data_IF_036401204803
#
_entry.id   IF_036401204803
#
_cell.length_a   1.000
_cell.length_b   1.000
_cell.length_c   1.000
_cell.angle_alpha   90.00
_cell.angle_beta   90.00
_cell.angle_gamma   90.00
#
_symmetry.space_group_name_H-M   'P 1'
#
loop_
_entity.id
_entity.type
_entity.pdbx_description
1 polymer ?
#
# COMPACT_ATOMS: atom_id res chain seq x y z
N UNK A 1 3.18 19.89 -4.29
CA UNK A 1 2.62 21.09 -3.87
C UNK A 1 3.38 21.38 -2.24
N UNK A 2 4.02 22.95 -2.92
CA UNK A 2 4.78 22.93 -1.54
C UNK A 2 3.29 24.56 -1.06
N UNK A 3 3.59 24.75 -0.03
CA UNK A 3 2.48 25.68 0.26
C UNK A 3 3.26 27.39 -0.22
N UNK A 4 2.13 27.93 -0.93
CA UNK A 4 2.57 29.36 -1.31
C UNK A 4 3.13 29.29 -2.83
N UNK A 5 3.55 28.37 -3.37
CA UNK A 5 3.77 28.24 -4.60
C UNK A 5 2.82 28.46 -5.67
N UNK A 6 3.22 29.37 -7.03
CA UNK A 6 2.28 29.55 -7.96
C UNK A 6 2.00 28.09 -8.82
N UNK A 7 1.12 29.06 -9.42
CA UNK A 7 0.68 27.57 -10.64
C UNK A 7 1.22 28.45 -12.18
N UNK A 8 1.71 27.48 -13.04
CA UNK A 8 1.78 28.02 -14.76
C UNK A 8 0.80 28.09 -15.10
N UNK A 9 0.51 29.52 -16.42
CA UNK A 9 -0.52 28.81 -16.93
C UNK A 9 -1.02 28.02 -17.57
N UNK A 10 -2.02 27.02 -17.20
CA UNK A 10 -2.71 26.27 -18.17
C UNK A 10 -3.08 24.73 -17.01
N UNK A 11 -2.24 24.99 -15.53
CA UNK A 11 -2.83 24.69 -14.86
C UNK A 11 -4.42 24.68 -14.15
N UNK A 12 -5.12 23.21 -13.82
CA UNK A 12 -6.38 23.50 -13.90
C UNK A 12 -6.67 24.01 -12.20
N UNK A 13 -7.56 25.13 -12.29
CA UNK A 13 -7.43 25.22 -10.86
C UNK A 13 -8.31 24.80 -9.72
N UNK A 14 -8.89 24.02 -10.00
CA UNK A 14 -9.40 22.35 -9.18
C UNK A 14 -8.70 21.81 -8.95
N UNK A 15 -7.09 21.97 -9.61
CA UNK A 15 -6.20 21.29 -8.93
C UNK A 15 -4.89 21.83 -8.07
N UNK A 16 -5.58 22.98 -7.95
CA UNK A 16 -4.27 24.45 -7.18
C UNK A 16 -4.01 24.01 -5.51
N UNK A 17 -5.51 23.26 -5.18
CA UNK A 17 -5.23 22.84 -3.59
C UNK A 17 -4.66 21.68 -3.16
N UNK A 18 -4.31 20.99 -4.45
CA UNK A 18 -3.49 19.49 -4.31
C UNK A 18 -4.35 18.46 -3.34
N UNK A 19 -3.81 17.47 -3.38
CA UNK A 19 -4.77 16.73 -2.52
C UNK A 19 -3.84 16.40 -1.13
N UNK A 20 -4.80 16.09 -0.05
CA UNK A 20 -4.26 15.03 1.40
C UNK A 20 -3.43 13.55 1.04
N UNK A 21 -1.95 14.05 1.39
CA UNK A 21 -1.27 13.03 1.03
C UNK A 21 -1.55 11.77 2.10
N UNK A 22 -2.12 10.56 1.62
CA UNK A 22 -2.41 9.60 2.17
C UNK A 22 -1.15 8.72 2.53
N UNK A 23 -0.14 8.67 1.42
CA UNK A 23 0.97 8.13 1.19
C UNK A 23 2.17 8.67 0.90
N UNK A 24 3.26 8.37 1.35
CA UNK A 24 4.38 9.56 1.15
C UNK A 24 5.87 8.11 0.99
N UNK A 25 5.81 7.44 -0.48
CA UNK A 25 6.91 7.00 -0.66
C UNK A 25 8.44 6.89 -0.75
N UNK A 26 9.35 6.83 -0.04
CA UNK A 26 11.20 7.38 -0.15
C UNK A 26 11.53 6.25 -1.00
N UNK A 27 12.46 7.15 -2.01
CA UNK A 27 13.40 6.10 -2.30
C UNK A 27 14.64 5.27 -1.47
N UNK A 28 15.52 4.67 -2.50
CA UNK A 28 17.05 4.05 -1.41
C UNK A 28 18.28 4.66 -2.29
N UNK A 29 19.01 4.83 -1.74
CA UNK A 29 20.60 4.75 -1.97
C UNK A 29 21.53 3.53 -1.63
N UNK A 30 22.32 3.25 -2.84
CA UNK A 30 23.30 2.46 -2.43
C UNK A 30 22.85 1.08 -3.39
N UNK A 31 22.19 0.24 -2.51
CA UNK A 31 21.74 -1.15 -3.73
C UNK A 31 20.25 -0.96 -4.15
N UNK A 32 19.86 -0.89 -5.36
CA UNK A 32 18.82 -0.77 -6.19
C UNK A 32 17.49 -2.21 -5.36
N UNK A 33 16.64 -1.62 -5.68
CA UNK A 33 15.26 -2.37 -5.51
C UNK A 33 14.99 -3.22 -6.80
N UNK A 34 16.04 -3.74 -7.51
CA UNK A 34 15.26 -4.56 -8.39
C UNK A 34 14.50 -5.89 -8.28
N UNK A 35 14.20 -6.91 -9.44
CA UNK A 35 13.84 -7.91 -9.15
C UNK A 35 15.18 -8.22 -9.17
N UNK A 36 15.33 -10.14 -9.16
CA UNK A 36 15.97 -10.97 -8.78
C UNK A 36 16.59 -10.81 -10.53
N UNK A 37 16.10 -11.39 -11.55
CA UNK A 37 17.15 -11.45 -13.12
C UNK A 37 17.65 -10.19 -12.99
N UNK A 38 17.28 -8.51 -12.69
CA UNK A 38 18.07 -7.79 -12.79
C UNK A 38 19.03 -7.88 -12.07
N UNK A 39 18.99 -8.18 -10.89
CA UNK A 39 20.14 -7.89 -9.68
C UNK A 39 20.97 -9.01 -10.30
N UNK A 40 21.15 -10.18 -10.71
CA UNK A 40 21.79 -11.07 -11.41
C UNK A 40 22.47 -10.56 -12.29
N UNK A 41 22.06 -9.60 -13.29
CA UNK A 41 23.01 -9.09 -14.17
C UNK A 41 24.00 -7.78 -13.81
N UNK A 42 22.98 -7.44 -12.87
CA UNK A 42 24.08 -5.99 -12.68
C UNK A 42 24.20 -6.04 -11.20
N UNK A 43 24.90 -7.04 -10.68
CA UNK A 43 25.44 -6.92 -9.07
C UNK A 43 26.27 -6.33 -8.08
N UNK A 44 26.96 -5.22 -9.21
CA UNK A 44 28.31 -4.41 -8.47
C UNK A 44 27.16 -3.14 -8.48
N UNK A 45 25.72 -2.75 -9.28
CA UNK A 45 25.18 -1.62 -9.59
C UNK A 45 24.90 -1.06 -8.27
N UNK A 46 25.14 0.34 -8.22
CA UNK A 46 24.62 1.37 -7.03
C UNK A 46 24.14 2.49 -7.52
N UNK A 47 22.78 2.71 -6.64
CA UNK A 47 22.25 3.83 -6.86
C UNK A 47 22.69 4.98 -6.04
N UNK A 48 23.47 5.40 -7.08
CA UNK A 48 24.34 7.44 -6.42
C UNK A 48 23.65 8.21 -6.60
N UNK A 49 22.48 8.10 -7.28
CA UNK A 49 22.14 9.71 -7.40
C UNK A 49 20.78 9.78 -6.92
N UNK A 50 20.73 10.58 -6.08
CA UNK A 50 20.23 11.43 -5.45
C UNK A 50 19.10 12.97 -6.40
N UNK A 51 18.00 12.80 -5.96
CA UNK A 51 16.78 13.81 -6.99
C UNK A 51 16.11 14.40 -6.02
N UNK A 52 16.40 15.58 -6.03
CA UNK A 52 15.84 16.39 -4.86
C UNK A 52 14.51 16.81 -5.00
N UNK A 53 13.68 16.05 -4.89
CA UNK A 53 12.41 16.35 -5.36
C UNK A 53 11.16 15.33 -4.57
N UNK A 54 9.52 15.93 -4.55
CA UNK A 54 8.70 14.95 -3.81
C UNK A 54 7.96 15.21 -4.91
N UNK A 55 7.43 13.67 -5.58
CA UNK A 55 6.40 14.03 -6.83
C UNK A 55 5.35 13.33 -6.21
N UNK A 56 4.39 13.66 -6.80
CA UNK A 56 2.77 13.48 -6.62
C UNK A 56 3.19 11.96 -7.66
N UNK A 57 2.58 11.01 -7.82
CA UNK A 57 2.41 10.06 -8.14
C UNK A 57 0.77 10.61 -9.72
N UNK A 58 0.48 10.40 -10.34
CA UNK A 58 -0.26 10.62 -11.30
C UNK A 58 -1.40 9.93 -11.11
N UNK A 59 -2.51 10.29 -11.37
CA UNK A 59 -3.87 9.76 -11.11
C UNK A 59 -4.09 8.97 -12.13
N UNK A 60 -4.18 7.17 -11.72
CA UNK A 60 -4.80 6.29 -13.06
C UNK A 60 -2.81 5.22 -13.11
N UNK A 61 -1.77 5.92 -12.41
CA UNK A 61 -0.89 5.28 -12.51
C UNK A 61 -0.47 4.72 -11.43
N UNK A 62 0.29 3.39 -11.60
CA UNK A 62 0.38 2.57 -10.53
C UNK A 62 2.25 3.10 -10.58
N UNK A 63 2.66 2.22 -9.28
CA UNK A 63 3.78 2.53 -8.85
C UNK A 63 4.05 1.47 -7.89
N UNK A 64 5.22 0.73 -8.18
CA UNK A 64 6.12 -0.20 -7.63
C UNK A 64 6.51 0.29 -5.87
N UNK A 65 5.43 0.31 -5.04
CA UNK A 65 5.84 0.32 -3.15
C UNK A 65 6.70 -0.25 -3.16
N UNK A 66 7.94 0.18 -2.23
CA UNK A 66 8.56 -0.28 -1.26
C UNK A 66 7.87 -0.13 -0.16
N UNK A 67 8.15 -1.32 0.71
CA UNK A 67 7.60 -1.53 2.16
C UNK A 67 8.86 -0.64 3.31
N UNK A 68 9.99 -0.67 2.99
CA UNK A 68 11.35 -0.29 3.89
C UNK A 68 11.45 1.15 3.97
N UNK A 69 10.97 2.02 2.88
CA UNK A 69 11.05 3.39 2.99
C UNK A 69 9.33 3.84 2.78
N UNK A 70 8.60 3.92 3.86
CA UNK A 70 7.23 4.05 3.36
C UNK A 70 6.62 4.43 4.89
N UNK A 71 5.85 6.40 4.56
CA UNK A 71 5.20 6.37 5.69
C UNK A 71 3.50 6.38 4.95
N UNK A 72 2.48 6.43 6.14
CA UNK A 72 1.55 6.55 5.76
C UNK A 72 0.36 7.58 6.68
N UNK A 73 -0.39 7.97 6.20
CA UNK A 73 -1.33 8.55 6.93
C UNK A 73 -2.75 7.48 7.70
N UNK A 74 -2.55 6.50 8.81
CA UNK A 74 -3.52 5.92 9.31
C UNK A 74 -4.68 5.97 8.91
N UNK A 75 -5.97 7.15 9.01
CA UNK A 75 -7.04 7.50 9.20
C UNK A 75 -7.32 7.95 7.79
N UNK A 76 -6.71 8.20 6.52
CA UNK A 76 -6.55 8.10 5.23
C UNK A 76 -6.60 6.92 4.56
N UNK A 77 -5.21 6.16 4.88
CA UNK A 77 -5.54 5.24 4.25
C UNK A 77 -5.00 3.51 5.17
N UNK A 78 -5.30 3.65 6.16
CA UNK A 78 -4.59 2.87 6.98
C UNK A 78 -5.07 1.18 6.74
N UNK A 79 -7.10 0.97 6.71
CA UNK A 79 -7.03 -0.14 6.19
C UNK A 79 -6.79 -0.81 5.12
N UNK A 80 -6.29 0.11 3.97
CA UNK A 80 -5.91 -0.27 2.51
C UNK A 80 -4.44 -0.94 3.04
N UNK A 81 -3.88 -0.75 4.13
CA UNK A 81 -2.12 -1.15 4.38
C UNK A 81 -1.84 -2.44 4.94
N UNK A 82 -2.64 -3.33 3.50
CA UNK A 82 -1.79 -4.83 3.83
C UNK A 82 -1.63 -5.43 2.96
N UNK A 83 -0.47 -6.23 3.08
CA UNK A 83 0.63 -6.82 2.31
C UNK A 83 0.36 -8.21 1.30
N UNK A 84 -1.03 -8.59 1.99
CA UNK A 84 -1.93 -9.79 1.32
C UNK A 84 -1.13 -11.02 2.45
N UNK A 85 -1.28 -11.59 2.09
CA UNK A 85 -0.59 -13.43 2.23
C UNK A 85 0.37 -13.48 2.23
N UNK A 86 1.39 -13.41 2.82
CA UNK A 86 2.83 -13.22 3.01
C UNK A 86 2.98 -14.49 3.72
N UNK A 87 4.63 -14.74 3.53
CA UNK A 87 5.54 -15.58 4.51
C UNK A 87 5.55 -16.84 4.28
N UNK A 88 6.52 -17.51 4.77
CA UNK A 88 6.56 -18.77 3.93
C UNK A 88 5.79 -19.94 3.32
N UNK A 89 6.03 -20.07 2.32
CA UNK A 89 4.88 -21.14 1.05
C UNK A 89 3.80 -20.25 0.42
N UNK A 90 3.64 -18.94 0.95
CA UNK A 90 2.97 -18.20 0.29
C UNK A 90 3.65 -17.66 -1.36
N UNK A 91 2.94 -17.79 -2.23
CA UNK A 91 3.33 -17.89 -3.53
C UNK A 91 3.31 -16.31 -4.35
N UNK A 92 3.24 -14.90 -3.18
CA UNK A 92 3.11 -13.74 -3.95
C UNK A 92 4.66 -13.31 -3.16
N UNK A 93 5.44 -14.33 -2.52
CA UNK A 93 6.84 -13.33 -2.03
C UNK A 93 7.59 -12.15 -2.97
N UNK A 94 7.99 -11.15 -2.14
CA UNK A 94 8.77 -10.25 -2.91
C UNK A 94 7.98 -9.48 -3.64
N UNK A 95 6.55 -9.90 -3.83
CA UNK A 95 5.76 -9.13 -4.69
C UNK A 95 4.45 -8.08 -3.63
N UNK A 96 4.60 -8.29 -2.26
CA UNK A 96 3.96 -8.01 -1.82
C UNK A 96 3.77 -6.49 -1.13
N UNK A 97 4.45 -5.65 -0.95
CA UNK A 97 4.37 -4.36 -0.92
C UNK A 97 3.97 -3.60 -2.25
N UNK A 98 4.13 -4.17 -3.35
CA UNK A 98 3.94 -3.75 -4.79
C UNK A 98 2.47 -4.15 -4.66
N UNK A 99 1.64 -4.98 -4.35
CA UNK A 99 0.38 -5.48 -4.02
C UNK A 99 -0.22 -4.32 -3.45
N UNK A 100 0.54 -4.47 -1.77
CA UNK A 100 0.15 -3.49 -1.49
C UNK A 100 -0.46 -1.75 -1.97
N UNK A 101 0.37 -1.36 -3.00
CA UNK A 101 0.99 -0.04 -3.11
C UNK A 101 -0.17 0.16 -4.13
N UNK A 102 -0.53 -1.01 -5.13
CA UNK A 102 -1.27 -1.03 -6.32
C UNK A 102 -2.56 -1.06 -5.78
N UNK A 103 -3.26 -1.80 -4.74
CA UNK A 103 -4.04 -1.47 -3.92
C UNK A 103 -4.63 -0.50 -3.48
N UNK A 104 -3.76 0.22 -2.57
CA UNK A 104 -3.68 1.48 -2.15
C UNK A 104 -3.93 2.73 -3.30
N UNK A 105 -2.85 2.45 -4.34
CA UNK A 105 -3.17 3.40 -5.04
C UNK A 105 -4.41 3.64 -6.20
N UNK A 106 -4.95 2.54 -6.45
CA UNK A 106 -6.33 2.39 -6.84
C UNK A 106 -7.43 3.29 -5.89
N UNK A 107 -7.51 3.05 -4.89
CA UNK A 107 -8.55 3.70 -3.88
C UNK A 107 -8.21 4.72 -3.13
N UNK A 108 -6.83 5.31 -3.04
CA UNK A 108 -6.21 6.58 -3.37
C UNK A 108 -6.79 7.69 -4.50
N UNK A 109 -6.70 6.88 -5.52
CA UNK A 109 -6.74 7.87 -6.94
C UNK A 109 -8.77 7.79 -7.15
N UNK A 110 -9.46 6.82 -6.52
CA UNK A 110 -11.44 6.58 -6.39
C UNK A 110 -11.60 7.94 -5.35
N UNK A 111 -10.94 8.01 -3.91
CA UNK A 111 -10.83 9.10 -2.98
C UNK A 111 -10.45 10.30 -3.03
N UNK A 112 -10.13 10.67 -4.29
CA UNK A 112 -9.39 12.24 -4.35
C UNK A 112 -8.33 12.02 -3.44
N UNK A 113 -7.44 11.21 -2.87
CA UNK A 113 -6.15 11.18 -1.68
C UNK A 113 -4.69 11.05 -2.41
N UNK A 114 -3.77 11.66 -2.30
CA UNK A 114 -2.38 11.68 -2.86
C UNK A 114 -1.53 10.84 -2.58
N UNK A 115 -0.80 10.04 -3.44
CA UNK A 115 0.56 9.25 -2.80
C UNK A 115 1.58 10.01 -3.58
N UNK A 116 2.73 9.80 -2.67
CA UNK A 116 3.86 10.48 -3.52
C UNK A 116 5.23 10.00 -3.15
N UNK A 117 5.94 10.06 -4.30
CA UNK A 117 7.34 9.31 -4.29
C UNK A 117 8.47 10.09 -4.38
N UNK A 118 9.65 10.00 -3.87
CA UNK A 118 10.81 10.71 -3.88
C UNK A 118 11.65 10.89 -2.79
N UNK A 119 11.86 12.25 -2.05
CA UNK A 119 12.06 11.92 -0.63
C UNK A 119 11.37 11.69 0.38
N UNK A 120 12.31 11.22 1.46
CA UNK A 120 12.98 10.70 2.14
C UNK A 120 13.89 9.52 0.88
N UNK A 121 15.36 9.96 1.14
CA UNK A 121 16.39 8.60 0.71
C UNK A 121 16.74 7.81 2.05
N UNK A 122 16.89 6.88 1.70
CA UNK A 122 17.65 5.69 3.22
C UNK A 122 18.99 5.09 2.31
N UNK A 123 19.51 4.84 2.95
CA UNK A 123 21.00 4.07 2.54
C UNK A 123 20.64 2.82 2.83
N UNK A 124 20.42 1.95 1.67
CA UNK A 124 20.32 0.57 2.06
C UNK A 124 21.15 -0.41 1.57
N UNK A 125 21.43 -0.93 2.61
CA UNK A 125 22.89 -1.65 2.92
C UNK A 125 22.57 -3.44 2.44
N UNK A 126 21.58 -4.13 2.69
CA UNK A 126 20.82 -5.52 2.58
C UNK A 126 21.02 -5.91 0.92
N UNK A 127 22.04 -6.73 0.50
CA UNK A 127 21.98 -7.47 -0.43
C UNK A 127 21.80 -8.59 -0.18
N UNK A 128 20.46 -9.15 -0.45
CA UNK A 128 19.90 -10.76 -0.35
C UNK A 128 20.64 -11.63 -1.72
N UNK A 129 20.40 -13.14 -0.91
CA UNK A 129 20.81 -13.91 -2.59
C UNK A 129 19.80 -14.25 -3.63
N UNK A 130 20.15 -13.15 -4.87
CA UNK A 130 19.72 -13.04 -6.39
C UNK A 130 18.80 -14.59 -6.41
N UNK A 131 19.74 -15.81 -6.31
CA UNK A 131 18.96 -17.31 -6.82
C UNK A 131 17.61 -17.35 -5.41
N UNK A 132 17.95 -17.48 -4.34
CA UNK A 132 16.82 -17.63 -3.40
C UNK A 132 15.46 -16.59 -4.14
N UNK A 133 15.91 -15.16 -3.80
CA UNK A 133 14.85 -14.23 -4.42
C UNK A 133 13.99 -14.68 -5.99
N UNK A 134 15.10 -14.93 -7.18
CA UNK A 134 14.29 -15.89 -8.15
C UNK A 134 13.14 -16.52 -7.95
N UNK A 135 13.56 -17.33 -6.56
CA UNK A 135 12.45 -18.65 -6.69
C UNK A 135 11.41 -17.89 -6.11
N UNK A 136 11.38 -17.02 -5.31
CA UNK A 136 10.55 -16.46 -4.32
C UNK A 136 9.57 -15.64 -5.72
N UNK A 137 10.18 -15.30 -6.12
CA UNK A 137 9.80 -13.85 -7.36
C UNK A 137 8.77 -14.35 -8.77
N UNK A 138 9.59 -15.83 -9.05
CA UNK A 138 9.04 -16.46 -10.24
C UNK A 138 7.43 -16.20 -10.74
N UNK A 139 6.50 -16.93 -9.49
CA UNK A 139 5.14 -16.17 -9.97
C UNK A 139 4.78 -14.87 -9.96
N UNK A 140 5.41 -14.24 -9.41
CA UNK A 140 5.21 -12.46 -8.76
C UNK A 140 5.42 -11.94 -10.91
N UNK A 141 6.34 -12.50 -11.17
CA UNK A 141 7.29 -12.28 -12.64
C UNK A 141 5.77 -12.19 -13.73
N UNK A 142 5.65 -14.07 -13.60
CA UNK A 142 4.64 -14.15 -14.35
C UNK A 142 3.14 -13.64 -14.62
N UNK A 143 2.65 -13.33 -12.73
CA UNK A 143 1.46 -12.81 -12.76
C UNK A 143 1.07 -11.28 -12.75
N UNK A 144 2.26 -10.44 -12.26
CA UNK A 144 2.36 -9.21 -13.31
C UNK A 144 2.35 -8.87 -14.36
N UNK A 145 1.92 -9.66 -15.28
CA UNK A 145 1.47 -9.30 -16.78
C UNK A 145 -0.45 -8.90 -16.90
N UNK A 146 -0.72 -9.55 -15.96
CA UNK A 146 -2.00 -9.98 -16.00
C UNK A 146 -2.49 -9.27 -14.54
N UNK A 147 -1.38 -9.01 -13.59
CA UNK A 147 -2.28 -8.10 -12.06
C UNK A 147 -2.14 -6.88 -12.71
N UNK A 148 -1.06 -6.49 -13.48
CA UNK A 148 -1.20 -4.80 -13.82
C UNK A 148 -1.55 -3.96 -14.52
N UNK A 149 -2.68 -4.79 -15.78
CA UNK A 149 -3.82 -4.58 -16.74
C UNK A 149 -5.02 -4.72 -15.73
N UNK A 150 -4.88 -5.52 -14.91
CA UNK A 150 -5.88 -5.72 -14.18
C UNK A 150 -6.26 -4.23 -13.23
N UNK A 151 -5.09 -4.09 -11.88
CA UNK A 151 -5.33 -3.04 -11.56
C UNK A 151 -5.47 -1.81 -12.26
N UNK A 152 -5.13 -1.39 -13.54
CA UNK A 152 -5.23 -0.33 -13.95
C UNK A 152 -6.57 -0.37 -14.39
N UNK A 153 -7.56 -1.44 -14.87
CA UNK A 153 -8.53 -1.35 -15.42
C UNK A 153 -9.67 -1.14 -13.98
N UNK A 154 -9.24 -1.70 -13.00
CA UNK A 154 -10.29 -0.76 -12.13
C UNK A 154 -11.03 0.10 -11.77
N UNK A 155 -12.01 0.15 -11.49
CA UNK A 155 -12.94 1.12 -11.47
C UNK A 155 -14.11 0.81 -10.69
N UNK A 156 -13.79 1.23 -9.28
CA UNK A 156 -14.62 1.46 -8.30
C UNK A 156 -15.87 2.29 -8.30
N UNK A 157 -17.40 1.28 -7.54
CA UNK A 157 -18.17 2.17 -7.70
C UNK A 157 -18.19 3.69 -7.13
N UNK A 158 -19.31 4.19 -7.23
CA UNK A 158 -19.27 5.74 -6.48
C UNK A 158 -19.67 5.19 -5.20
N UNK A 159 -20.43 5.18 -4.90
CA UNK A 159 -20.55 4.73 -3.33
C UNK A 159 -19.88 4.20 -2.54
N UNK A 160 -18.90 3.28 -3.30
CA UNK A 160 -17.03 3.30 -2.48
C UNK A 160 -16.80 4.30 -1.62
N UNK A 161 -17.49 5.18 -0.75
CA UNK A 161 -16.83 6.53 -0.49
C UNK A 161 -15.78 6.06 0.82
N UNK A 162 -15.34 5.34 1.53
CA UNK A 162 -14.76 4.79 2.35
C UNK A 162 -13.39 3.67 1.70
N UNK A 163 -12.45 3.62 2.56
CA UNK A 163 -11.31 2.54 2.46
C UNK A 163 -11.69 1.34 2.26
N UNK A 164 -12.51 1.36 3.49
CA UNK A 164 -12.79 -0.31 3.97
C UNK A 164 -14.23 -0.86 3.09
N UNK A 165 -14.76 -0.07 2.13
CA UNK A 165 -15.67 -0.04 1.10
C UNK A 165 -15.15 -0.52 0.19
N UNK A 166 -13.96 0.39 -0.01
CA UNK A 166 -13.15 0.37 -1.64
C UNK A 166 -12.29 -0.51 -1.49
N UNK A 167 -11.76 -1.19 -0.70
CA UNK A 167 -11.02 -2.47 -0.24
C UNK A 167 -11.75 -4.09 -0.23
N UNK A 168 -12.79 -4.11 0.38
CA UNK A 168 -13.82 -4.98 0.17
C UNK A 168 -14.47 -4.88 -1.49
N UNK A 169 -14.87 -4.03 -2.01
CA UNK A 169 -15.50 -4.11 -3.65
C UNK A 169 -14.38 -3.89 -4.11
N UNK A 170 -12.75 -4.15 -3.88
CA UNK A 170 -11.46 -4.62 -4.62
C UNK A 170 -11.10 -5.90 -4.58
N UNK A 171 -11.60 -6.91 -3.10
CA UNK A 171 -11.37 -7.90 -3.17
C UNK A 171 -12.57 -8.88 -3.95
N UNK A 172 -13.66 -8.38 -4.05
CA UNK A 172 -14.43 -9.13 -5.20
C UNK A 172 -14.00 -9.18 -6.38
N UNK A 173 -13.49 -8.03 -6.88
CA UNK A 173 -12.73 -7.76 -8.20
C UNK A 173 -11.43 -9.04 -8.45
N UNK A 174 -10.84 -8.81 -6.88
CA UNK A 174 -9.72 -9.62 -7.51
C UNK A 174 -10.11 -10.94 -7.55
N UNK A 175 -11.44 -11.90 -6.87
CA UNK A 175 -11.81 -12.93 -6.42
C UNK A 175 -12.18 -13.09 -7.88
N UNK A 176 -13.13 -12.26 -8.44
CA UNK A 176 -13.18 -12.38 -9.86
C UNK A 176 -12.22 -13.01 -10.94
N UNK A 177 -11.45 -11.77 -10.98
CA UNK A 177 -10.68 -11.46 -12.25
C UNK A 177 -9.40 -12.53 -12.05
N UNK A 178 -8.68 -12.61 -10.98
CA UNK A 178 -7.36 -13.11 -10.89
C UNK A 178 -7.40 -14.19 -10.46
N UNK A 179 -8.48 -14.68 -9.65
CA UNK A 179 -9.14 -16.68 -9.55
C UNK A 179 -8.42 -17.35 -10.21
N UNK A 180 -9.18 -17.09 -11.88
CA UNK A 180 -8.18 -18.34 -12.81
C UNK A 180 -6.68 -17.87 -12.77
N UNK A 181 -5.88 -17.19 -12.12
CA UNK A 181 -4.33 -17.20 -12.75
C UNK A 181 -3.60 -18.34 -11.77
N UNK A 182 -4.14 -18.14 -10.68
CA UNK A 182 -3.94 -19.30 -9.72
C UNK A 182 -4.85 -18.94 -8.34
N UNK A 183 -5.30 -20.44 -7.51
CA UNK A 183 -6.69 -19.98 -6.53
C UNK A 183 -6.09 -19.07 -5.00
N UNK A 184 -4.77 -18.79 -4.95
CA UNK A 184 -4.31 -18.39 -4.13
C UNK A 184 -5.28 -16.66 -4.37
N UNK A 185 -5.84 -16.69 -5.39
CA UNK A 185 -6.48 -14.95 -4.91
C UNK A 185 -7.46 -15.49 -4.82
N UNK A 186 -8.25 -16.47 -4.84
CA UNK A 186 -9.33 -16.39 -4.19
C UNK A 186 -8.86 -16.44 -2.55
N UNK A 187 -8.30 -17.09 -1.96
CA UNK A 187 -8.06 -16.83 -0.70
C UNK A 187 -7.72 -15.62 -0.11
N UNK A 188 -6.90 -14.96 -1.48
CA UNK A 188 -6.04 -13.78 -0.95
C UNK A 188 -7.48 -12.38 -0.68
N UNK A 189 -8.35 -12.88 -1.30
CA UNK A 189 -9.75 -12.08 -1.61
C UNK A 189 -10.70 -12.21 -0.24
N UNK A 190 -10.30 -13.40 0.09
CA UNK A 190 -11.32 -13.94 1.82
C UNK A 190 -10.67 -12.97 2.71
N UNK A 191 -9.52 -13.23 2.33
CA UNK A 191 -7.75 -12.17 3.74
C UNK A 191 -8.32 -11.39 3.63
N UNK A 192 -8.21 -10.47 2.25
CA UNK A 192 -8.52 -8.99 2.16
C UNK A 192 -9.73 -8.50 3.33
N UNK A 193 -11.05 -9.63 2.70
CA UNK A 193 -12.22 -8.82 3.75
C UNK A 193 -12.05 -9.50 5.37
N UNK A 194 -11.24 -10.21 5.44
CA UNK A 194 -11.01 -10.54 6.89
C UNK A 194 -10.18 -9.37 7.72
N UNK A 195 -9.05 -8.95 6.77
CA UNK A 195 -7.91 -8.09 7.29
C UNK A 195 -9.07 -6.62 7.59
N UNK A 196 -9.90 -6.14 6.73
CA UNK A 196 -10.90 -5.17 7.10
C UNK A 196 -11.88 -5.22 8.56
N UNK A 197 -12.10 -6.60 8.96
CA UNK A 197 -12.85 -6.95 10.11
C UNK A 197 -12.21 -6.79 10.91
N UNK A 198 -11.22 -7.10 11.08
CA UNK A 198 -9.92 -7.41 12.20
C UNK A 198 -9.82 -5.74 12.03
N UNK A 199 -9.23 -5.04 10.95
CA UNK A 199 -8.77 -3.51 11.20
C UNK A 199 -10.21 -2.98 11.93
N UNK A 200 -11.65 -2.76 11.33
CA UNK A 200 -12.56 -2.34 12.35
C UNK A 200 -12.63 -2.58 13.79
N UNK A 201 -12.42 -3.85 14.21
CA UNK A 201 -12.21 -4.12 15.86
C UNK A 201 -11.44 -3.78 16.55
N UNK A 202 -10.04 -3.47 15.66
CA UNK A 202 -9.11 -2.97 16.26
C UNK A 202 -9.15 -1.37 16.65
N UNK A 203 -10.15 -0.78 15.59
CA UNK A 203 -9.88 0.76 15.25
C UNK A 203 -11.47 1.37 15.34
N UNK A 204 -12.03 1.04 16.63
CA UNK A 204 -13.31 1.29 16.10
C UNK A 204 -13.64 2.81 16.25
N UNK A 205 -14.60 2.62 15.49
CA UNK A 205 -15.64 4.57 15.02
C UNK A 205 -15.24 5.07 16.77
N UNK A 206 -15.44 6.24 16.24
CA UNK A 206 -15.98 7.00 18.15
C UNK A 206 -17.48 6.95 18.28
N UNK A 207 -18.09 6.71 17.30
CA UNK A 207 -19.21 5.83 17.56
C UNK A 207 -19.57 4.40 18.00
N UNK A 208 -18.81 4.08 17.94
CA UNK A 208 -19.02 2.50 18.62
C UNK A 208 -17.99 2.39 19.91
N UNK A 209 -16.93 3.24 19.94
CA UNK A 209 -16.25 3.21 21.75
C UNK A 209 -17.28 2.78 22.45
N UNK A 210 -17.56 1.78 23.13
CA UNK A 210 -18.11 1.57 24.68
C UNK A 210 -17.41 1.98 25.55
N UNK A 211 -18.29 2.98 26.47
CA UNK A 211 -18.04 4.13 27.65
C UNK A 211 -17.12 3.00 28.50
N UNK A 212 -15.61 3.82 29.16
CA UNK A 212 -14.49 3.03 29.69
C UNK A 212 -15.27 2.87 31.21
N UNK A 213 -15.84 1.21 31.02
CA UNK A 213 -16.12 1.02 32.87
C UNK A 213 -14.76 1.37 33.71
N UNK A 214 -15.31 2.77 34.53
CA UNK A 214 -14.91 3.61 35.36
C UNK A 214 -14.16 2.49 36.66
N UNK A 215 -13.12 2.17 36.91
CA UNK A 215 -13.01 1.21 37.57
C UNK A 215 -12.29 1.56 38.76
N UNK A 216 -13.08 2.83 39.51
CA UNK A 216 -12.93 3.37 40.99
C UNK A 216 -14.67 3.30 41.98
N UNK A 217 -14.22 2.01 41.86
CA UNK A 217 -15.52 1.93 43.19
C UNK A 217 -15.03 0.43 43.81
N UNK A 218 -14.11 -0.26 44.63
CA UNK A 218 -14.31 -1.24 45.49
C UNK A 218 -13.44 -1.14 46.73
N UNK A 219 -13.33 -0.28 47.32
CA UNK A 219 -12.28 -0.78 48.90
C UNK A 219 -13.38 -1.15 49.61
N UNK A 220 -12.77 -2.40 50.16
CA UNK A 220 -13.84 -2.98 51.44
C UNK A 220 -13.37 -2.24 52.22
N UNK A 221 -14.51 -2.14 53.59
CA UNK A 221 -14.68 -2.11 54.42
C UNK A 221 -13.91 -2.03 55.61
N UNK A 222 -13.23 -1.74 56.28
CA UNK A 222 -12.02 -2.48 57.65
C UNK A 222 -13.22 -2.62 58.54
N UNK A 223 -12.90 -3.97 59.28
CA UNK A 223 -13.76 -4.34 60.30
C UNK A 223 -12.74 -4.49 61.18
N UNK A 224 -13.14 -3.55 62.62
CA UNK A 224 -12.46 -3.53 63.94
C UNK A 224 -12.60 -5.40 64.32
#
# INVERSE_FOLDING_TARGET
YREGADYVRGYPFSMREGAPTAVSHGLWLNIPDYDAPTQLVKPLERNTRYVDAVMTIPKGTLFPMCGMNLGFNRDLIGPAMYFGLMGDGQPIGRYDDMWAGWCTKVITDHLGLGVKTGLPYIWHSKASNPFVNLKKEYKGIYWQEEIIPFFQSVVLPKECTTVQKCYIELSKLVKQKLTPIDPYFEKLGDAMVTWIEAWDELNPSADTAAPAVDSKKAAPAAKK
#
